data_IF_460440805341
#
_entry.id   IF_460440805341
#
_cell.length_a   1.000
_cell.length_b   1.000
_cell.length_c   1.000
_cell.angle_alpha   90.00
_cell.angle_beta   90.00
_cell.angle_gamma   90.00
#
_symmetry.space_group_name_H-M   'P 1'
#
loop_
_entity.id
_entity.type
_entity.pdbx_description
1 polymer ?
#
# COMPACT_ATOMS: atom_id res chain seq x y z
N UNK A 1 43.19 -18.68 -38.04
CA UNK A 1 42.74 -19.49 -36.59
C UNK A 1 42.54 -18.18 -35.82
N UNK A 2 43.23 -17.27 -35.43
CA UNK A 2 43.11 -16.03 -34.80
C UNK A 2 42.10 -15.52 -34.81
N UNK A 3 41.02 -15.22 -36.71
CA UNK A 3 39.81 -14.80 -36.33
C UNK A 3 38.98 -15.61 -35.86
N UNK A 4 38.84 -17.05 -36.06
CA UNK A 4 38.14 -17.74 -35.57
C UNK A 4 37.47 -17.89 -34.11
N UNK A 5 39.05 -17.42 -33.35
CA UNK A 5 38.51 -17.81 -31.87
C UNK A 5 38.15 -16.07 -31.41
N UNK A 6 38.57 -15.41 -32.02
CA UNK A 6 37.45 -13.77 -31.86
C UNK A 6 35.94 -13.93 -32.12
N UNK A 7 35.27 -14.74 -33.08
CA UNK A 7 33.99 -14.55 -33.58
C UNK A 7 33.38 -15.59 -32.69
N UNK A 8 33.88 -16.71 -32.09
CA UNK A 8 33.67 -17.50 -30.84
C UNK A 8 33.55 -16.84 -29.33
N UNK A 9 34.56 -16.16 -29.29
CA UNK A 9 34.66 -15.21 -27.87
C UNK A 9 33.48 -14.53 -27.78
N UNK A 10 33.39 -13.40 -29.06
CA UNK A 10 32.01 -12.65 -29.30
C UNK A 10 30.65 -13.02 -29.22
N UNK A 11 30.30 -14.75 -29.47
CA UNK A 11 28.93 -15.36 -29.20
C UNK A 11 28.95 -16.08 -28.49
N UNK A 12 29.93 -16.11 -27.29
CA UNK A 12 30.15 -16.45 -26.44
C UNK A 12 29.64 -15.76 -24.87
N UNK A 13 30.18 -14.29 -25.23
CA UNK A 13 29.72 -13.36 -24.56
C UNK A 13 28.34 -12.81 -24.91
N UNK A 14 27.85 -12.77 -26.03
CA UNK A 14 26.94 -12.16 -26.04
C UNK A 14 25.77 -13.49 -24.94
N UNK A 15 26.10 -15.08 -25.46
CA UNK A 15 25.46 -15.80 -24.87
C UNK A 15 25.03 -15.47 -23.37
N UNK A 16 26.04 -15.02 -22.31
CA UNK A 16 26.43 -14.55 -20.71
C UNK A 16 25.60 -13.16 -20.74
N UNK A 17 25.44 -12.36 -22.25
CA UNK A 17 25.06 -11.37 -21.56
C UNK A 17 23.66 -11.56 -21.79
N UNK A 18 22.82 -12.12 -22.40
CA UNK A 18 21.49 -12.89 -22.53
C UNK A 18 21.21 -13.64 -21.02
N UNK A 19 22.37 -14.61 -20.96
CA UNK A 19 21.96 -15.09 -19.51
C UNK A 19 21.43 -14.39 -17.87
N UNK A 20 22.49 -12.76 -17.92
CA UNK A 20 22.34 -12.15 -17.04
C UNK A 20 21.27 -11.40 -16.80
N UNK A 21 20.56 -11.04 -17.68
CA UNK A 21 19.38 -10.34 -18.12
C UNK A 21 17.92 -10.49 -17.56
N UNK A 22 18.12 -12.19 -17.33
CA UNK A 22 16.71 -13.14 -16.85
C UNK A 22 16.05 -13.18 -15.39
N UNK A 23 17.02 -12.79 -14.84
CA UNK A 23 16.58 -12.73 -13.07
C UNK A 23 16.38 -12.06 -12.02
N UNK A 24 15.76 -10.45 -12.30
CA UNK A 24 15.26 -9.83 -11.40
C UNK A 24 13.55 -10.85 -11.32
N UNK A 25 13.58 -11.35 -9.64
CA UNK A 25 12.95 -11.70 -9.31
C UNK A 25 11.59 -10.56 -9.15
N UNK A 26 10.47 -10.80 -10.10
CA UNK A 26 9.53 -9.54 -9.85
C UNK A 26 9.05 -10.14 -8.04
N UNK A 27 9.19 -9.42 -7.41
CA UNK A 27 8.47 -9.81 -6.19
C UNK A 27 7.03 -9.21 -5.97
N UNK A 28 6.59 -10.97 -6.11
CA UNK A 28 5.08 -10.65 -6.21
C UNK A 28 4.51 -10.23 -4.43
N UNK A 29 4.32 -9.17 -4.72
CA UNK A 29 3.38 -8.50 -3.39
C UNK A 29 2.48 -8.75 -3.05
N UNK A 30 2.28 -9.57 -2.15
CA UNK A 30 1.01 -10.28 -1.40
C UNK A 30 -0.39 -10.21 -1.62
N UNK A 31 -0.75 -11.50 -2.36
CA UNK A 31 -1.89 -11.53 -3.25
C UNK A 31 -3.02 -11.14 -2.28
N UNK A 32 -3.27 -10.59 -1.26
CA UNK A 32 -4.34 -10.77 -0.27
C UNK A 32 -4.79 -8.98 -0.84
N UNK A 33 -5.63 -8.70 -1.62
CA UNK A 33 -6.51 -7.79 -1.89
C UNK A 33 -8.04 -7.45 -1.63
N UNK A 34 -8.54 -6.07 -0.92
CA UNK A 34 -9.34 -6.48 -0.35
C UNK A 34 -10.39 -5.07 -1.16
N UNK A 35 -11.54 -5.35 -1.52
CA UNK A 35 -12.48 -4.16 -1.98
C UNK A 35 -13.52 -4.08 -1.28
N UNK A 36 -13.99 -2.67 -0.90
CA UNK A 36 -15.28 -2.30 0.09
C UNK A 36 -15.30 -0.59 0.00
N UNK A 37 -15.95 -0.07 0.51
CA UNK A 37 -16.13 1.73 1.11
C UNK A 37 -15.49 1.69 2.20
N UNK A 38 -14.47 3.00 1.62
CA UNK A 38 -13.98 3.83 2.38
C UNK A 38 -14.38 5.00 3.07
N UNK A 39 -14.84 5.84 4.39
CA UNK A 39 -14.67 7.09 4.61
C UNK A 39 -13.48 7.47 5.41
N UNK A 40 -14.09 8.43 5.67
CA UNK A 40 -12.87 9.31 7.03
C UNK A 40 -13.74 9.63 8.30
N UNK A 41 -12.86 9.88 8.89
CA UNK A 41 -13.11 9.98 10.72
C UNK A 41 -13.53 11.86 10.45
N UNK A 42 -14.44 12.47 11.20
CA UNK A 42 -14.68 13.74 11.30
C UNK A 42 -13.83 14.18 12.16
N UNK A 43 -13.41 15.56 12.05
CA UNK A 43 -12.62 16.23 12.74
C UNK A 43 -12.41 16.38 14.42
N UNK A 44 -13.94 16.08 15.06
CA UNK A 44 -13.73 16.28 16.32
C UNK A 44 -13.57 14.42 17.23
N UNK A 45 -13.19 13.38 16.51
CA UNK A 45 -12.33 12.52 17.23
C UNK A 45 -11.16 12.89 17.37
N UNK A 46 -10.33 13.83 16.65
CA UNK A 46 -8.83 14.31 16.71
C UNK A 46 -8.75 14.28 18.57
N UNK A 47 -7.70 13.89 18.81
CA UNK A 47 -7.37 13.81 20.56
C UNK A 47 -7.73 12.67 21.30
N UNK A 48 -8.85 11.62 20.78
CA UNK A 48 -9.17 10.60 21.15
C UNK A 48 -8.28 9.14 21.45
N UNK A 49 -8.40 8.56 22.08
CA UNK A 49 -7.61 7.19 22.60
C UNK A 49 -8.33 6.55 21.03
N UNK A 50 -7.47 5.60 20.55
CA UNK A 50 -7.85 4.77 19.46
C UNK A 50 -7.63 3.04 20.15
N UNK A 51 -8.43 2.59 19.60
CA UNK A 51 -8.06 0.79 20.03
C UNK A 51 -6.85 0.31 20.04
N UNK A 52 -5.43 1.31 19.15
CA UNK A 52 -4.58 0.65 19.70
C UNK A 52 -3.74 1.04 20.77
N UNK A 53 -4.47 2.03 21.29
CA UNK A 53 -4.11 3.17 22.54
C UNK A 53 -3.50 4.37 22.26
N UNK A 54 -3.20 4.69 20.91
CA UNK A 54 -2.73 5.74 20.19
C UNK A 54 -4.08 6.99 20.42
N UNK A 55 -2.80 8.08 20.72
CA UNK A 55 -4.08 9.41 20.52
C UNK A 55 -4.27 9.62 18.97
N UNK A 56 -5.30 9.65 18.38
CA UNK A 56 -6.19 9.59 17.09
C UNK A 56 -5.67 11.33 16.50
N UNK A 57 -4.97 11.51 15.74
CA UNK A 57 -4.97 12.87 14.87
C UNK A 57 -4.59 12.54 13.38
N UNK A 58 -5.42 13.56 13.04
CA UNK A 58 -6.24 13.91 11.67
C UNK A 58 -5.44 14.23 10.70
N UNK A 59 -4.03 14.29 10.73
CA UNK A 59 -2.64 14.97 10.45
C UNK A 59 -1.91 13.51 10.03
N UNK A 60 -2.15 12.52 10.62
CA UNK A 60 -1.37 11.11 10.45
C UNK A 60 -1.63 10.36 9.64
N UNK A 61 -1.02 9.78 8.85
CA UNK A 61 -1.53 8.45 7.86
C UNK A 61 -2.35 7.21 8.66
N UNK A 62 -3.29 7.29 9.20
CA UNK A 62 -4.09 6.28 10.23
C UNK A 62 -4.61 5.93 9.23
N UNK A 63 -5.42 4.90 9.90
CA UNK A 63 -7.24 4.17 9.84
C UNK A 63 -7.75 3.19 10.64
N UNK A 64 -8.73 2.97 10.62
CA UNK A 64 -9.34 2.37 10.97
C UNK A 64 -9.79 0.55 10.39
N UNK A 65 -9.97 -0.26 11.05
CA UNK A 65 -9.78 -1.73 9.98
C UNK A 65 -10.58 -2.46 10.80
N UNK A 66 -11.73 -3.34 10.73
CA UNK A 66 -12.15 -4.37 11.75
C UNK A 66 -11.70 -5.48 11.88
N UNK A 67 -10.58 -5.85 11.01
CA UNK A 67 -10.41 -7.50 10.86
C UNK A 67 -8.83 -7.56 10.67
N UNK A 68 -7.98 -6.56 10.11
CA UNK A 68 -6.55 -6.77 9.96
C UNK A 68 -5.92 -6.40 11.84
N UNK A 69 -4.92 -7.15 11.85
CA UNK A 69 -4.25 -6.77 12.86
C UNK A 69 -3.72 -5.02 13.09
N UNK A 70 -3.45 -4.51 14.68
CA UNK A 70 -3.19 -3.51 14.52
C UNK A 70 -1.65 -3.60 14.30
N UNK A 71 -1.56 -2.18 13.95
CA UNK A 71 0.01 -1.53 13.78
C UNK A 71 0.30 -2.31 11.84
N UNK A 72 -1.14 -2.52 11.29
CA UNK A 72 -0.64 -3.46 9.76
C UNK A 72 -0.56 -2.11 9.25
N UNK A 73 0.36 -1.90 7.91
CA UNK A 73 0.54 -0.96 7.12
C UNK A 73 -0.04 -1.52 5.34
N UNK A 74 -1.30 -0.33 5.26
CA UNK A 74 -1.51 -0.95 3.92
C UNK A 74 -1.82 0.19 2.98
N UNK A 75 -2.05 -0.31 1.33
CA UNK A 75 -2.30 1.15 0.24
C UNK A 75 -3.45 0.81 0.00
N UNK A 76 -4.10 2.12 0.28
CA UNK A 76 -5.42 1.94 -0.16
C UNK A 76 -5.42 3.23 -1.91
N UNK A 77 -6.40 2.17 -2.51
CA UNK A 77 -6.26 3.07 -3.79
C UNK A 77 -8.00 3.60 -4.02
N UNK A 78 -7.92 4.75 -4.43
CA UNK A 78 -9.40 4.97 -4.99
C UNK A 78 -9.82 4.45 -6.49
N UNK A 79 -10.65 3.54 -6.65
CA UNK A 79 -10.65 3.10 -7.86
C UNK A 79 -11.38 3.93 -9.02
N UNK A 80 -12.06 4.89 -8.53
CA UNK A 80 -12.32 5.72 -9.40
C UNK A 80 -11.29 6.72 -10.37
N UNK A 81 -10.04 6.98 -9.34
CA UNK A 81 -9.06 7.94 -10.06
C UNK A 81 -7.79 7.46 -9.98
N UNK A 82 -7.63 6.26 -9.50
CA UNK A 82 -6.21 5.60 -9.47
C UNK A 82 -5.41 6.07 -8.10
N UNK A 83 -5.57 7.17 -7.50
CA UNK A 83 -5.09 7.74 -6.43
C UNK A 83 -4.70 6.95 -5.40
N UNK A 84 -3.76 6.75 -4.71
CA UNK A 84 -3.65 5.60 -3.57
C UNK A 84 -2.58 6.22 -2.39
N UNK A 85 -2.89 5.92 -1.34
CA UNK A 85 -1.95 5.97 0.16
C UNK A 85 -2.47 5.12 0.95
N UNK A 86 -0.68 5.17 1.75
CA UNK A 86 -0.42 3.98 2.35
C UNK A 86 -0.95 4.70 4.04
N UNK A 87 -1.43 3.90 4.77
CA UNK A 87 -1.70 4.49 5.87
C UNK A 87 -1.38 2.84 7.28
N UNK A 88 -1.43 3.62 8.60
CA UNK A 88 -1.46 2.59 9.65
C UNK A 88 -2.63 2.10 10.16
N UNK A 89 -3.01 0.80 10.05
CA UNK A 89 -4.27 0.67 11.04
C UNK A 89 -4.02 0.85 12.54
N UNK A 90 -4.84 1.59 13.27
CA UNK A 90 -4.10 1.88 14.83
C UNK A 90 -5.97 2.00 15.17
N UNK A 91 -6.92 1.76 14.80
CA UNK A 91 -8.36 1.82 15.13
C UNK A 91 -8.91 0.90 14.97
N UNK A 92 -10.29 0.59 15.20
CA UNK A 92 -11.32 -0.16 14.95
C UNK A 92 -12.71 0.71 14.83
N UNK A 93 -13.19 0.08 13.70
CA UNK A 93 -14.57 0.47 13.97
C UNK A 93 -15.90 0.02 14.73
N UNK A 94 -16.74 0.58 14.87
CA UNK A 94 -18.06 -0.02 15.54
C UNK A 94 -18.01 -0.96 14.28
N UNK A 95 -18.84 -1.98 15.51
CA UNK A 95 -18.94 -3.82 14.80
C UNK A 95 -19.99 -3.30 13.83
N UNK A 96 -20.76 -3.02 13.51
CA UNK A 96 -21.12 -3.22 13.09
C UNK A 96 -21.47 -2.22 11.56
N UNK A 97 -20.15 -1.42 11.61
CA UNK A 97 -19.79 -0.91 10.15
C UNK A 97 -19.72 -1.49 8.95
N UNK A 98 -20.73 -1.47 7.95
CA UNK A 98 -20.42 -2.28 6.59
C UNK A 98 -19.37 -2.13 5.57
N UNK A 99 -18.45 -0.69 6.22
CA UNK A 99 -17.45 -0.13 5.46
C UNK A 99 -15.75 -0.95 5.27
N UNK A 100 -15.12 -0.79 4.42
CA UNK A 100 -13.85 -1.22 4.70
C UNK A 100 -13.01 -0.88 5.78
N UNK A 101 -13.02 0.74 5.41
CA UNK A 101 -11.59 0.98 5.83
C UNK A 101 -12.37 2.33 6.45
N UNK A 102 -12.15 3.28 7.38
CA UNK A 102 -12.20 4.80 8.20
C UNK A 102 -10.70 5.32 8.02
N UNK A 103 -10.46 6.14 6.89
CA UNK A 103 -9.23 7.08 7.01
C UNK A 103 -9.25 8.32 7.96
N UNK A 104 -7.86 8.90 8.39
CA UNK A 104 -7.94 9.89 8.61
C UNK A 104 -8.12 10.93 7.76
N UNK A 105 -8.64 12.54 8.05
CA UNK A 105 -8.42 13.47 6.81
C UNK A 105 -7.23 13.43 6.34
N UNK A 106 -6.34 13.37 6.54
CA UNK A 106 -5.11 13.95 5.30
C UNK A 106 -4.90 12.58 4.39
N UNK A 107 -5.15 11.34 4.78
CA UNK A 107 -5.69 10.37 3.94
C UNK A 107 -6.54 10.09 3.25
N UNK A 108 -7.10 11.30 3.69
CA UNK A 108 -9.02 10.82 2.65
C UNK A 108 -8.67 12.34 1.51
N UNK A 109 -7.83 12.80 1.96
CA UNK A 109 -7.34 14.28 1.32
C UNK A 109 -6.40 13.86 -0.07
N UNK A 110 -5.11 12.85 0.43
CA UNK A 110 -4.66 12.25 -0.47
C UNK A 110 -5.48 11.28 -1.78
N UNK A 111 -6.58 10.69 -1.05
CA UNK A 111 -7.36 9.76 -1.92
C UNK A 111 -8.05 11.10 -3.14
N UNK A 112 -8.13 11.98 -2.61
CA UNK A 112 -9.00 12.92 -3.35
C UNK A 112 -10.93 12.29 -2.93
N UNK A 113 -11.14 12.24 -1.59
CA UNK A 113 -12.64 12.00 -1.35
C UNK A 113 -13.04 12.92 -0.76
N UNK A 114 -12.90 13.43 0.14
CA UNK A 114 -12.95 14.60 1.04
C UNK A 114 -14.56 15.18 0.45
N UNK A 115 -14.58 16.04 -0.42
CA UNK A 115 -16.03 16.20 -0.94
C UNK A 115 -16.88 15.03 -0.89
N UNK A 116 -16.72 13.93 -1.81
CA UNK A 116 -17.71 12.74 -1.62
C UNK A 116 -17.59 12.24 -0.64
N UNK A 117 -16.97 12.92 0.81
CA UNK A 117 -17.35 11.38 1.87
C UNK A 117 -16.95 10.02 2.00
N UNK A 118 -17.33 9.63 0.97
CA UNK A 118 -17.15 7.78 0.43
C UNK A 118 -16.87 7.66 -0.68
N UNK A 119 -15.70 6.71 -0.90
CA UNK A 119 -15.23 6.32 -2.19
C UNK A 119 -15.12 4.60 -2.26
N UNK A 120 -15.36 4.11 -3.74
CA UNK A 120 -15.12 2.61 -3.27
C UNK A 120 -13.60 2.56 -3.61
N UNK A 121 -12.69 1.26 -2.96
CA UNK A 121 -11.19 1.54 -2.93
C UNK A 121 -11.13 -0.19 -3.04
N UNK A 122 -9.71 -0.25 -3.39
CA UNK A 122 -8.78 -1.22 -3.01
C UNK A 122 -8.06 -1.36 -2.13
N UNK A 123 -7.80 -2.17 -1.55
CA UNK A 123 -6.87 -2.47 -0.19
C UNK A 123 -5.66 -3.13 -0.48
N UNK A 124 -4.93 -2.86 0.28
CA UNK A 124 -3.41 -4.35 -0.39
C UNK A 124 -2.66 -4.19 0.90
N UNK A 125 -2.28 -4.86 1.68
CA UNK A 125 -1.43 -5.37 2.81
C UNK A 125 0.20 -4.94 2.77
N UNK A 126 1.08 -4.04 3.03
CA UNK A 126 2.60 -3.76 2.53
C UNK A 126 3.36 -4.17 3.42
N UNK A 127 4.42 -4.90 3.29
CA UNK A 127 5.29 -5.75 3.96
C UNK A 127 5.99 -4.58 4.69
N UNK A 128 6.01 -4.15 5.56
CA UNK A 128 7.10 -3.57 6.66
C UNK A 128 8.51 -3.17 6.57
N UNK A 129 8.95 -4.61 6.14
CA UNK A 129 10.41 -4.71 5.53
C UNK A 129 10.99 -3.55 4.11
N UNK A 130 9.79 -4.04 3.48
CA UNK A 130 9.46 -3.28 1.87
C UNK A 130 9.53 -1.49 2.08
N UNK A 131 8.32 -1.63 2.81
CA UNK A 131 8.18 -0.15 3.16
C UNK A 131 9.45 0.58 3.64
N UNK A 132 9.96 0.37 4.70
CA UNK A 132 11.39 0.97 5.27
C UNK A 132 12.30 0.88 4.03
N UNK A 133 12.17 -0.22 3.68
CA UNK A 133 13.55 -0.09 2.38
C UNK A 133 13.38 0.80 1.33
N UNK A 134 12.36 1.47 1.11
CA UNK A 134 12.27 2.50 -0.26
C UNK A 134 11.88 3.61 0.01
N UNK A 135 12.44 4.10 1.72
CA UNK A 135 12.49 5.18 1.78
C UNK A 135 13.43 5.18 2.54
#
# INVERSE_FOLDING_TARGET
MKNLRKIILILFSVLILNTLFSFTPIKKVSEKQWHGIASFYHHKFSGRKTSSGEIFNNQKYTAANNFLPLGSLVKITNIANGKSVIVKINDRMNKNNKRLIDLSQIAAKELAIINQGIAQVSMELIDKEEFFASK
#
